data_IF_730241629174
#
_entry.id   IF_730241629174
#
_cell.length_a   1.000
_cell.length_b   1.000
_cell.length_c   1.000
_cell.angle_alpha   90.00
_cell.angle_beta   90.00
_cell.angle_gamma   90.00
#
_symmetry.space_group_name_H-M   'P 1'
#
loop_
_entity.id
_entity.type
_entity.pdbx_description
1 polymer ?
#
# COMPACT_ATOMS: atom_id res chain seq x y z
N UNK A 1 18.75 -5.26 9.34
CA UNK A 1 17.44 -4.58 9.54
C UNK A 1 16.36 -5.05 8.96
N UNK A 2 15.11 -5.49 10.01
CA UNK A 2 14.04 -6.04 9.38
C UNK A 2 12.93 -5.91 8.33
N UNK A 3 12.46 -6.82 7.83
CA UNK A 3 11.73 -6.68 6.66
C UNK A 3 10.50 -8.01 6.77
N UNK A 4 9.50 -7.37 6.45
CA UNK A 4 7.89 -8.24 5.92
C UNK A 4 7.92 -8.84 4.47
N UNK A 5 7.58 -9.92 3.79
CA UNK A 5 6.63 -10.15 2.67
C UNK A 5 5.38 -10.23 2.56
N UNK A 6 4.64 -9.85 1.86
CA UNK A 6 3.01 -10.72 1.91
C UNK A 6 3.18 -10.89 0.59
N UNK A 7 2.30 -11.87 0.00
CA UNK A 7 1.69 -12.72 -1.67
C UNK A 7 0.81 -12.44 -1.47
N UNK A 8 -0.07 -11.90 -2.81
CA UNK A 8 -1.86 -12.31 -2.73
C UNK A 8 -1.76 -12.10 -3.94
N UNK A 9 -2.76 -13.46 -4.36
CA UNK A 9 -3.66 -13.51 -5.81
C UNK A 9 -4.74 -12.82 -5.70
N UNK A 10 -4.90 -11.68 -6.51
CA UNK A 10 -6.12 -10.82 -6.85
C UNK A 10 -6.65 -10.92 -7.84
N UNK A 11 -8.16 -11.36 -8.10
CA UNK A 11 -8.85 -11.57 -8.65
C UNK A 11 -9.33 -10.60 -9.82
N UNK A 12 -8.72 -9.87 -10.45
CA UNK A 12 -8.40 -8.40 -11.34
C UNK A 12 -7.58 -8.35 -12.12
N UNK A 13 -7.41 -7.79 -13.12
CA UNK A 13 -6.38 -7.69 -14.41
C UNK A 13 -5.43 -6.82 -13.99
N UNK A 14 -3.75 -6.84 -14.24
CA UNK A 14 -3.39 -6.23 -13.97
C UNK A 14 -3.60 -4.66 -13.99
N UNK A 15 -3.89 -4.11 -14.88
CA UNK A 15 -3.91 -2.68 -14.96
C UNK A 15 -4.97 -2.67 -13.99
N UNK A 16 -6.03 -2.65 -13.44
CA UNK A 16 -6.96 -2.63 -12.54
C UNK A 16 -6.17 -2.61 -11.04
N UNK A 17 -5.26 -3.69 -10.87
CA UNK A 17 -4.20 -3.32 -9.34
C UNK A 17 -3.09 -2.74 -8.86
N UNK A 18 -2.50 -2.21 -10.97
CA UNK A 18 -1.89 -1.04 -10.68
C UNK A 18 -2.68 0.11 -10.22
N UNK A 19 -3.70 0.50 -10.92
CA UNK A 19 -4.64 1.79 -10.95
C UNK A 19 -5.24 1.68 -9.16
N UNK A 20 -5.39 0.74 -8.36
CA UNK A 20 -6.06 0.69 -7.05
C UNK A 20 -4.41 1.38 -6.00
N UNK A 21 -3.31 1.11 -6.72
CA UNK A 21 -2.43 1.54 -5.87
C UNK A 21 -1.72 3.16 -5.95
N UNK A 22 -2.08 3.57 -7.63
CA UNK A 22 -1.62 4.70 -8.10
C UNK A 22 -2.32 5.71 -8.35
N UNK A 23 -3.86 5.42 -8.13
CA UNK A 23 -4.43 6.24 -8.25
C UNK A 23 -5.55 6.66 -6.75
N UNK A 24 -5.34 8.10 -6.41
CA UNK A 24 -5.50 8.39 -4.93
C UNK A 24 -7.36 8.19 -4.87
N UNK A 25 -8.03 8.15 -6.03
CA UNK A 25 -9.35 7.85 -5.71
C UNK A 25 -9.83 6.47 -4.93
N UNK A 26 -9.29 5.63 -5.86
CA UNK A 26 -8.73 3.90 -5.86
C UNK A 26 -8.57 3.88 -4.56
N UNK A 27 -7.12 4.22 -3.75
CA UNK A 27 -6.77 4.20 -2.76
C UNK A 27 -7.27 4.80 -1.70
N UNK A 28 -8.19 5.52 -1.46
CA UNK A 28 -9.62 5.92 -0.91
C UNK A 28 -10.21 5.01 -0.21
N UNK A 29 -10.27 3.50 -1.48
CA UNK A 29 -11.43 2.99 -1.06
C UNK A 29 -11.23 1.86 -0.55
N UNK A 30 -9.96 1.25 -0.17
CA UNK A 30 -9.34 0.07 0.24
C UNK A 30 -8.04 0.33 1.01
N UNK A 31 -7.53 1.20 1.19
CA UNK A 31 -6.43 1.43 2.09
C UNK A 31 -6.70 1.40 3.90
N UNK A 32 -5.85 0.82 4.33
CA UNK A 32 -6.18 0.84 5.92
C UNK A 32 -6.76 -0.67 6.00
N UNK A 33 -6.98 -0.51 7.51
CA UNK A 33 -7.62 -1.77 8.28
C UNK A 33 -9.15 -1.65 7.86
N UNK A 34 -10.16 -2.81 8.54
CA UNK A 34 -11.35 -2.59 7.87
C UNK A 34 -12.25 -1.93 8.30
N UNK A 35 -12.05 -1.58 9.86
CA UNK A 35 -12.47 -0.50 10.96
C UNK A 35 -11.87 0.87 10.39
N UNK A 36 -11.32 1.23 9.34
CA UNK A 36 -10.71 2.47 9.00
C UNK A 36 -11.70 2.94 7.69
N UNK A 37 -11.50 4.56 8.07
CA UNK A 37 -11.34 5.18 6.66
C UNK A 37 -10.87 5.88 5.86
N UNK A 38 -10.60 6.49 4.63
CA UNK A 38 -9.90 7.18 4.39
C UNK A 38 -9.81 8.57 3.38
N UNK A 39 -10.72 9.61 4.33
CA UNK A 39 -10.78 10.95 3.75
C UNK A 39 -10.02 11.46 2.85
N UNK A 40 -8.52 11.33 2.95
CA UNK A 40 -7.96 11.96 1.95
C UNK A 40 -6.76 11.09 1.28
N UNK A 41 -6.57 11.30 -0.06
CA UNK A 41 -5.39 10.61 -0.83
C UNK A 41 -4.98 11.39 -1.85
N UNK A 42 -3.27 11.63 -1.65
CA UNK A 42 -2.48 12.31 -2.78
C UNK A 42 -1.69 11.48 -3.25
N UNK A 43 -1.34 11.99 -4.46
CA UNK A 43 -0.48 11.03 -5.52
C UNK A 43 0.25 11.82 -6.50
N UNK A 44 1.52 12.03 -6.84
CA UNK A 44 1.81 12.50 -7.80
C UNK A 44 3.33 11.27 -8.26
N UNK A 45 3.15 10.71 -9.37
CA UNK A 45 3.37 9.58 -9.63
C UNK A 45 4.29 9.67 -10.73
N UNK A 46 5.39 10.14 -9.70
CA UNK A 46 6.88 10.98 -10.71
C UNK A 46 8.30 10.04 -10.00
N UNK A 47 9.07 9.79 -10.41
CA UNK A 47 10.73 9.65 -9.08
C UNK A 47 10.83 10.80 -8.67
N UNK A 48 10.64 10.96 -7.26
CA UNK A 48 10.68 12.09 -6.38
C UNK A 48 9.40 12.59 -5.95
N UNK A 49 8.21 12.26 -6.80
CA UNK A 49 7.02 12.60 -6.34
C UNK A 49 6.89 12.02 -4.86
N UNK A 50 5.79 12.91 -4.25
CA UNK A 50 5.24 12.28 -3.00
C UNK A 50 3.66 11.82 -3.11
N UNK A 51 3.56 10.68 -2.54
CA UNK A 51 2.32 10.02 -1.98
C UNK A 51 1.99 10.39 -0.48
N UNK A 52 0.54 10.41 -0.25
CA UNK A 52 0.07 10.84 1.05
C UNK A 52 -1.56 10.20 0.92
N UNK A 53 -1.46 9.06 2.15
CA UNK A 53 -2.93 8.65 2.65
C UNK A 53 -2.86 9.41 3.90
N UNK A 54 -4.66 9.82 4.39
CA UNK A 54 -4.43 10.04 6.19
C UNK A 54 -5.67 8.87 5.85
N UNK A 55 -5.12 8.16 7.27
CA UNK A 55 -6.31 6.92 7.85
C UNK A 55 -7.11 7.95 8.66
N UNK A 56 -8.34 6.94 8.96
CA UNK A 56 -9.07 7.30 10.32
C UNK A 56 -9.81 6.68 10.85
N UNK A 57 -9.47 6.35 12.26
CA UNK A 57 -9.37 5.34 12.89
C UNK A 57 -11.04 5.83 13.59
N UNK A 58 -12.15 4.59 13.93
CA UNK A 58 -13.28 4.88 14.24
C UNK A 58 -13.44 5.38 15.37
N UNK A 59 -12.24 5.37 16.29
CA UNK A 59 -12.37 6.83 17.39
C UNK A 59 -11.96 8.19 16.83
N UNK A 60 -11.70 8.48 15.74
CA UNK A 60 -11.88 9.48 15.29
C UNK A 60 -10.19 9.79 15.13
N UNK A 61 -9.22 9.23 15.52
CA UNK A 61 -7.54 9.27 15.37
C UNK A 61 -7.05 9.13 13.65
N UNK A 62 -7.18 10.36 13.21
CA UNK A 62 -6.05 10.71 12.18
C UNK A 62 -4.77 9.89 12.26
N UNK A 63 -4.35 9.09 10.82
CA UNK A 63 -2.91 8.92 10.68
C UNK A 63 -2.60 9.11 9.86
N UNK A 64 -1.53 10.13 9.38
CA UNK A 64 -1.25 10.11 7.84
C UNK A 64 -0.26 9.75 7.44
N UNK A 65 0.22 8.78 6.64
CA UNK A 65 1.08 8.36 6.44
C UNK A 65 1.71 8.36 4.89
N UNK A 66 3.04 8.67 4.25
CA UNK A 66 3.42 8.93 3.26
C UNK A 66 4.82 8.91 2.58
N UNK A 67 5.34 9.03 1.36
CA UNK A 67 6.72 8.77 0.91
C UNK A 67 6.58 9.66 -0.04
N UNK A 68 7.79 9.12 -0.76
CA UNK A 68 8.75 9.87 -1.90
C UNK A 68 8.87 8.34 -2.95
N UNK A 69 7.99 7.80 -3.90
CA UNK A 69 8.90 7.45 -5.35
C UNK A 69 10.22 7.34 -5.57
N UNK A 70 10.48 6.24 -5.36
CA UNK A 70 11.90 5.77 -5.59
C UNK A 70 12.13 4.78 -6.73
N UNK A 71 11.30 4.42 -7.17
CA UNK A 71 11.48 3.56 -8.79
C UNK A 71 9.58 3.64 -9.38
N UNK A 72 9.23 3.91 -10.30
CA UNK A 72 8.59 3.28 -11.04
C UNK A 72 8.80 2.47 -12.21
N UNK A 73 7.96 1.58 -12.86
CA UNK A 73 8.36 0.73 -13.53
C UNK A 73 6.66 0.56 -14.07
N UNK A 74 6.15 0.76 -14.49
CA UNK A 74 4.36 0.79 -14.66
C UNK A 74 3.80 -0.67 -14.86
N UNK A 75 3.43 -0.69 -14.02
CA UNK A 75 2.70 -2.55 -13.89
C UNK A 75 3.48 -3.51 -13.54
N UNK A 76 4.66 -3.03 -13.16
CA UNK A 76 5.70 -4.25 -12.64
C UNK A 76 6.34 -3.83 -11.83
N UNK A 77 6.72 -2.75 -11.31
CA UNK A 77 7.01 -2.86 -9.75
C UNK A 77 7.22 -1.31 -9.13
N UNK A 78 6.94 -0.92 -8.26
CA UNK A 78 7.24 0.29 -7.26
C UNK A 78 7.76 -0.04 -6.48
N UNK A 79 8.69 1.24 -6.41
CA UNK A 79 9.36 0.96 -4.62
C UNK A 79 9.28 2.67 -4.31
N UNK A 80 8.74 2.90 -2.97
CA UNK A 80 8.15 3.69 -2.06
C UNK A 80 9.16 4.18 -0.43
N UNK A 81 9.34 5.10 -0.34
CA UNK A 81 9.91 5.44 1.33
C UNK A 81 8.19 5.51 1.78
N UNK A 82 8.14 4.87 3.28
CA UNK A 82 7.23 4.62 3.80
C UNK A 82 7.64 5.70 5.37
N UNK A 83 7.15 6.40 5.83
CA UNK A 83 6.45 7.34 7.08
C UNK A 83 5.75 7.89 7.40
N UNK A 84 5.46 7.69 8.80
CA UNK A 84 3.89 8.12 9.19
C UNK A 84 4.52 9.89 10.25
N UNK A 85 3.88 10.56 9.84
CA UNK A 85 3.50 11.52 10.25
C UNK A 85 3.97 11.66 11.60
N UNK A 86 4.81 12.52 11.65
CA UNK A 86 5.52 12.78 13.15
C UNK A 86 6.24 11.42 14.01
N UNK A 87 6.46 10.81 13.28
CA UNK A 87 7.74 9.79 13.49
C UNK A 87 8.99 9.99 12.23
N UNK A 88 9.98 9.80 13.24
CA UNK A 88 11.52 10.24 12.22
C UNK A 88 12.01 8.64 11.66
N UNK A 89 11.03 7.57 11.83
CA UNK A 89 11.44 6.51 11.42
C UNK A 89 10.99 6.22 9.53
N UNK A 90 11.69 5.96 8.83
CA UNK A 90 11.77 6.18 7.29
C UNK A 90 11.89 4.60 7.17
N UNK A 91 11.06 3.45 6.34
CA UNK A 91 10.79 3.00 6.00
C UNK A 91 10.90 2.65 4.80
N UNK A 92 10.85 1.37 3.73
CA UNK A 92 10.43 1.37 2.19
C UNK A 92 9.84 0.09 1.93
N UNK A 93 8.96 0.21 1.09
CA UNK A 93 7.91 -0.67 0.56
C UNK A 93 7.98 -0.60 -0.95
N UNK A 94 8.46 -2.28 -1.23
CA UNK A 94 8.64 -2.26 -2.99
C UNK A 94 7.27 -3.13 -2.97
N UNK A 95 6.51 -2.97 -4.74
CA UNK A 95 5.18 -3.72 -4.61
C UNK A 95 5.42 -3.90 -6.42
N UNK A 96 5.45 -5.64 -6.28
CA UNK A 96 5.73 -6.47 -7.14
C UNK A 96 4.24 -7.01 -7.96
N UNK A 97 4.05 -6.59 -9.30
CA UNK A 97 2.94 -6.98 -9.96
C UNK A 97 3.56 -8.08 -11.05
N UNK A 98 2.59 -9.30 -10.89
CA UNK A 98 2.69 -9.93 -12.37
C UNK A 98 1.75 -10.38 -12.46
N UNK A 99 0.85 -10.04 -13.16
CA UNK A 99 -0.35 -11.18 -13.96
C UNK A 99 -0.30 -12.34 -14.22
N UNK A 100 -0.81 -13.28 -13.73
CA UNK A 100 -1.00 -14.65 -14.24
C UNK A 100 -2.08 -15.18 -15.10
N UNK A 101 -2.87 -14.36 -15.38
CA UNK A 101 -3.29 -14.42 -16.70
C UNK A 101 -4.17 -13.37 -17.09
N UNK A 102 -5.39 -12.58 -17.66
CA UNK A 102 -6.23 -11.87 -17.83
C UNK A 102 -6.80 -11.35 -16.77
N UNK A 103 -6.97 -12.23 -16.13
CA UNK A 103 -7.97 -11.80 -14.90
C UNK A 103 -7.85 -11.96 -13.37
N UNK A 104 -6.65 -12.52 -13.04
CA UNK A 104 -5.78 -12.51 -12.11
C UNK A 104 -4.40 -11.98 -11.89
N UNK A 105 -3.94 -11.58 -11.06
CA UNK A 105 -2.74 -10.87 -10.52
C UNK A 105 -2.12 -11.21 -9.68
N UNK A 106 -0.89 -11.58 -9.21
CA UNK A 106 0.14 -11.67 -8.19
C UNK A 106 0.61 -10.80 -8.01
N UNK A 107 0.01 -10.12 -6.58
CA UNK A 107 0.96 -8.88 -5.60
C UNK A 107 2.22 -9.47 -4.35
N UNK A 108 3.07 -8.68 -5.12
CA UNK A 108 4.13 -9.15 -3.58
C UNK A 108 4.49 -7.99 -2.98
N UNK A 109 4.38 -7.72 -1.86
CA UNK A 109 4.52 -6.49 -0.84
C UNK A 109 5.72 -7.06 -0.57
N UNK A 110 7.01 -5.98 -0.25
CA UNK A 110 8.03 -6.18 0.45
C UNK A 110 8.28 -5.23 1.19
N UNK A 111 8.05 -4.80 2.25
CA UNK A 111 8.29 -3.95 3.74
C UNK A 111 9.48 -3.62 4.07
N UNK A 112 10.79 -3.11 4.10
CA UNK A 112 12.03 -3.29 4.91
C UNK A 112 12.13 -1.94 5.58
N UNK A 113 13.53 -2.29 6.00
CA UNK A 113 14.54 -1.39 6.83
C UNK A 113 13.61 -0.99 8.58
N UNK A 114 12.56 -1.74 8.78
CA UNK A 114 11.96 -1.47 10.19
C UNK A 114 13.34 -1.50 11.18
N UNK A 115 13.55 -1.08 12.23
CA UNK A 115 14.24 -0.08 13.02
C UNK A 115 14.57 -1.74 13.86
N UNK A 116 13.31 -2.67 14.22
CA UNK A 116 13.28 -3.88 15.01
C UNK A 116 12.06 -5.12 14.78
N UNK A 117 11.84 -5.61 15.21
CA UNK A 117 11.19 -6.62 15.29
C UNK A 117 9.54 -6.17 15.09
N UNK A 118 9.24 -6.03 16.50
CA UNK A 118 8.39 -5.07 17.06
C UNK A 118 7.80 -4.17 15.81
N UNK A 119 8.08 -3.46 15.62
CA UNK A 119 7.76 -2.30 13.83
C UNK A 119 7.33 -3.40 13.24
N UNK A 120 7.96 -4.04 12.55
CA UNK A 120 8.06 -4.98 11.34
C UNK A 120 6.69 -5.87 11.69
N UNK A 121 6.10 -6.21 13.28
CA UNK A 121 5.11 -7.02 13.25
C UNK A 121 3.90 -6.00 12.84
N UNK A 122 4.18 -4.58 13.95
CA UNK A 122 3.03 -4.31 13.56
C UNK A 122 2.57 -3.63 12.46
N UNK A 123 3.63 -3.35 11.39
CA UNK A 123 2.86 -3.35 10.12
C UNK A 123 2.22 -4.65 9.33
N UNK A 124 3.50 -5.69 9.57
CA UNK A 124 2.55 -6.91 8.93
C UNK A 124 1.02 -7.25 9.42
N UNK A 125 0.52 -7.12 10.87
CA UNK A 125 -0.64 -7.02 11.07
C UNK A 125 -1.76 -5.87 10.80
N UNK A 126 -1.35 -4.81 9.98
CA UNK A 126 -1.51 -3.74 8.96
C UNK A 126 -1.72 -3.96 7.97
N UNK A 127 -1.32 -4.50 7.20
CA UNK A 127 -0.74 -5.06 5.75
C UNK A 127 -1.69 -6.26 5.61
N UNK A 128 -2.08 -7.01 6.29
CA UNK A 128 -3.02 -8.39 6.19
C UNK A 128 -4.07 -7.97 6.04
N UNK A 129 -4.91 -7.12 7.06
CA UNK A 129 -6.41 -6.78 6.60
C UNK A 129 -6.74 -6.04 5.50
N UNK A 130 -5.33 -4.83 5.39
CA UNK A 130 -5.49 -4.01 4.02
C UNK A 130 -5.22 -4.55 2.45
N UNK A 131 -4.54 -5.78 2.68
CA UNK A 131 -4.36 -6.13 1.46
C UNK A 131 -6.07 -7.13 1.28
N UNK A 132 -6.53 -7.75 2.39
CA UNK A 132 -8.03 -8.28 2.38
C UNK A 132 -9.23 -7.23 1.54
N UNK A 133 -9.05 -6.21 2.34
CA UNK A 133 -9.81 -4.90 1.75
C UNK A 133 -9.79 -4.62 0.01
N UNK A 134 -8.53 -4.60 -0.29
CA UNK A 134 -7.88 -4.38 -1.50
C UNK A 134 -8.79 -5.69 -2.18
N UNK A 135 -8.74 -6.95 -1.84
CA UNK A 135 -9.48 -7.94 -2.55
C UNK A 135 -10.79 -7.60 -2.64
N UNK A 136 -11.28 -7.56 -1.61
CA UNK A 136 -13.13 -7.06 -1.35
C UNK A 136 -13.24 -6.01 -2.52
N UNK A 137 -12.53 -4.87 -2.51
CA UNK A 137 -12.24 -4.04 -3.19
C UNK A 137 -12.37 -3.80 -5.11
N UNK A 138 -11.78 -5.02 -5.12
CA UNK A 138 -11.08 -5.22 -6.83
C UNK A 138 -12.24 -6.46 -6.82
N UNK A 139 -13.06 -7.61 -5.73
CA UNK A 139 -14.18 -8.42 -6.12
C UNK A 139 -15.60 -7.22 -7.19
N UNK A 140 -15.51 -6.54 -6.23
CA UNK A 140 -17.01 -5.69 -6.25
C UNK A 140 -17.00 -4.93 -7.35
N UNK A 141 -15.96 -4.43 -8.00
CA UNK A 141 -15.72 -3.46 -9.13
C UNK A 141 -16.75 -4.47 -10.68
#
# INVERSE_FOLDING_TARGET
MSELTVTEVLAAPLARVYAAWTEPERMRRWFGKADMSVPEASVDLRLGGRWRVVLLRADGVRMPVGGEYREILPEERLRFSWQWEGSEVVTEVELRFRALDAARTELTVIHSEFPDEAMRDQHFDGWRPALANLSRYLDAA
#
